data_IF_365037014781
#
_entry.id   IF_365037014781
#
_cell.length_a   1.000
_cell.length_b   1.000
_cell.length_c   1.000
_cell.angle_alpha   90.00
_cell.angle_beta   90.00
_cell.angle_gamma   90.00
#
_symmetry.space_group_name_H-M   'P 1'
#
loop_
_entity.id
_entity.type
_entity.pdbx_description
1 polymer ?
#
# COMPACT_ATOMS: atom_id res chain seq x y z
N UNK A 1 -14.18 -6.67 10.30
CA UNK A 1 -12.52 -5.79 9.71
C UNK A 1 -13.99 -4.72 9.92
N UNK A 2 -15.16 -4.88 9.38
CA UNK A 2 -15.39 -3.61 10.06
C UNK A 2 -15.92 -2.69 11.30
N UNK A 3 -15.96 -3.77 11.87
CA UNK A 3 -16.51 -3.63 14.00
C UNK A 3 -14.50 -2.66 14.07
N UNK A 4 -13.78 -4.01 14.13
CA UNK A 4 -12.65 -3.36 14.46
C UNK A 4 -11.82 -2.63 13.72
N UNK A 5 -12.21 -1.65 12.60
CA UNK A 5 -11.51 -0.53 12.05
C UNK A 5 -12.55 0.65 12.90
N UNK A 6 -13.75 0.88 12.82
CA UNK A 6 -14.94 1.60 12.98
C UNK A 6 -14.55 1.80 15.13
N UNK A 7 -14.43 0.58 15.50
CA UNK A 7 -13.90 0.57 16.89
C UNK A 7 -12.86 0.85 17.95
N UNK A 8 -11.70 1.11 16.43
CA UNK A 8 -10.01 1.49 17.00
C UNK A 8 -10.04 2.63 17.39
N UNK A 9 -9.44 2.88 18.73
CA UNK A 9 -8.62 4.21 19.21
C UNK A 9 -7.57 4.61 17.62
N UNK A 10 -7.01 3.84 16.83
CA UNK A 10 -6.04 4.61 15.68
C UNK A 10 -7.06 5.45 14.94
N UNK A 11 -6.21 6.34 14.62
CA UNK A 11 -6.40 7.63 13.49
C UNK A 11 -6.66 7.00 12.02
N UNK A 12 -7.62 7.27 11.67
CA UNK A 12 -8.12 6.68 10.24
C UNK A 12 -6.97 7.13 9.31
N UNK A 13 -6.87 8.56 9.82
CA UNK A 13 -6.10 8.93 8.97
C UNK A 13 -4.14 8.76 8.46
N UNK A 14 -3.68 8.31 9.60
CA UNK A 14 -2.81 7.73 9.96
C UNK A 14 -2.66 6.47 9.81
N UNK A 15 -4.00 4.75 9.87
CA UNK A 15 -4.11 4.10 9.18
C UNK A 15 -3.91 4.31 7.57
N UNK A 16 -4.45 5.27 6.38
CA UNK A 16 -4.45 5.62 5.74
C UNK A 16 -2.54 5.85 5.19
N UNK A 17 -2.38 6.94 5.89
CA UNK A 17 -0.99 7.37 5.84
C UNK A 17 -0.22 5.88 6.03
N UNK A 18 -0.17 5.08 6.34
CA UNK A 18 0.51 3.65 6.45
C UNK A 18 0.54 2.98 5.41
N UNK A 19 -0.72 2.76 4.75
CA UNK A 19 -1.21 1.81 3.49
C UNK A 19 -0.59 2.83 2.34
N UNK A 20 -0.53 4.35 2.28
CA UNK A 20 0.25 4.50 1.33
C UNK A 20 1.50 4.98 0.78
N UNK A 21 2.18 5.22 2.33
CA UNK A 21 3.56 5.24 2.38
C UNK A 21 4.18 3.52 1.83
N UNK A 22 3.59 2.55 2.49
CA UNK A 22 3.92 1.30 1.61
C UNK A 22 3.56 1.21 0.35
N UNK A 23 2.20 1.17 -0.25
CA UNK A 23 2.48 1.38 -1.85
C UNK A 23 3.54 2.15 -2.47
N UNK A 24 3.55 3.07 -2.09
CA UNK A 24 4.68 4.02 -2.58
C UNK A 24 6.04 3.56 -2.74
N UNK A 25 6.27 2.76 -1.54
CA UNK A 25 7.65 2.34 -1.24
C UNK A 25 7.71 1.09 -2.65
N UNK A 26 6.31 0.17 -2.92
CA UNK A 26 6.79 -0.37 -4.04
C UNK A 26 6.73 -0.37 -4.89
N UNK A 27 5.94 0.67 -5.49
CA UNK A 27 6.18 1.28 -6.67
C UNK A 27 7.31 1.80 -6.96
N UNK A 28 7.98 2.63 -5.94
CA UNK A 28 9.59 3.17 -6.32
C UNK A 28 10.69 1.54 -6.57
N UNK A 29 10.40 1.06 -5.47
CA UNK A 29 10.81 -0.45 -5.92
C UNK A 29 10.99 -0.91 -7.36
N UNK A 30 9.51 -1.03 -8.42
CA UNK A 30 9.08 -1.25 -9.38
C UNK A 30 9.85 0.00 -10.27
N UNK A 31 10.25 1.05 -10.20
CA UNK A 31 10.37 1.94 -10.99
C UNK A 31 11.68 1.69 -10.86
N UNK A 32 12.60 2.22 -10.04
CA UNK A 32 14.21 1.86 -10.11
C UNK A 32 14.47 0.42 -10.19
N UNK A 33 13.68 -0.42 -10.15
CA UNK A 33 14.44 -1.86 -10.79
C UNK A 33 14.54 -1.04 -12.10
N UNK A 34 13.22 -1.10 -13.10
CA UNK A 34 13.20 -1.14 -14.44
C UNK A 34 14.39 0.21 -14.93
N UNK A 35 14.56 1.21 -14.03
CA UNK A 35 15.77 2.29 -14.40
C UNK A 35 16.60 2.25 -14.47
N UNK A 36 17.04 1.06 -13.06
CA UNK A 36 18.55 0.91 -13.42
C UNK A 36 18.87 -0.30 -13.96
N UNK A 37 17.72 -1.03 -14.64
CA UNK A 37 17.80 -2.20 -15.48
C UNK A 37 18.13 -3.07 -14.44
N UNK A 38 18.04 -3.73 -13.21
CA UNK A 38 18.44 -4.65 -12.02
C UNK A 38 17.26 -5.37 -11.50
N UNK A 39 17.84 -6.71 -11.12
CA UNK A 39 16.61 -7.09 -10.40
C UNK A 39 15.71 -6.49 -8.76
N UNK A 40 14.58 -6.52 -8.97
CA UNK A 40 13.77 -6.47 -7.72
C UNK A 40 14.29 -7.03 -6.86
N UNK A 41 14.96 -7.98 -6.42
CA UNK A 41 15.82 -8.26 -4.91
C UNK A 41 17.08 -7.24 -5.45
N UNK A 42 17.48 -7.08 -5.94
CA UNK A 42 18.79 -5.82 -5.97
C UNK A 42 18.15 -5.11 -5.27
N UNK A 43 17.12 -4.37 -6.24
CA UNK A 43 16.86 -2.80 -5.84
C UNK A 43 16.20 -3.02 -4.22
N UNK A 44 15.52 -3.94 -3.79
CA UNK A 44 15.05 -4.35 -2.28
C UNK A 44 15.97 -4.43 -1.36
N UNK A 45 17.53 -4.77 -1.77
CA UNK A 45 19.32 -5.01 -0.88
C UNK A 45 18.86 -2.97 -0.57
N UNK A 46 18.96 -2.20 -1.68
CA UNK A 46 19.33 -0.99 -1.88
C UNK A 46 18.22 -0.34 -1.43
N UNK A 47 16.86 -0.77 -1.03
CA UNK A 47 16.06 0.36 -0.03
C UNK A 47 15.96 -0.17 1.80
N UNK A 48 16.22 -1.41 1.52
CA UNK A 48 16.25 -2.28 2.77
C UNK A 48 17.70 -2.56 3.32
N UNK A 49 18.83 -1.32 3.39
CA UNK A 49 20.01 -1.43 4.15
C UNK A 49 20.18 -1.98 5.61
N UNK A 50 19.18 -2.18 6.24
CA UNK A 50 19.02 -2.87 7.10
C UNK A 50 19.01 -4.29 7.20
N UNK A 51 20.14 -4.64 8.15
CA UNK A 51 20.39 -6.47 8.36
C UNK A 51 18.92 -7.23 8.16
N UNK A 52 18.05 -6.60 8.70
CA UNK A 52 16.57 -7.44 8.70
C UNK A 52 15.80 -8.33 8.02
N UNK A 53 16.32 -9.45 7.48
CA UNK A 53 16.15 -10.80 6.93
C UNK A 53 14.40 -10.33 6.90
N UNK A 54 13.35 -10.79 7.98
CA UNK A 54 12.32 -10.69 7.87
C UNK A 54 11.69 -9.71 7.31
N UNK A 55 12.18 -7.88 7.50
CA UNK A 55 11.23 -7.65 6.30
C UNK A 55 11.97 -7.49 4.98
N UNK A 56 12.52 -7.96 4.20
CA UNK A 56 13.12 -7.85 3.10
C UNK A 56 12.22 -8.92 2.68
N UNK A 57 12.02 -10.28 3.37
CA UNK A 57 11.02 -11.26 2.73
C UNK A 57 9.45 -10.78 2.92
N UNK A 58 9.16 -10.03 3.62
CA UNK A 58 7.77 -8.96 3.81
C UNK A 58 7.94 -8.78 2.38
N UNK A 59 8.70 -7.65 2.01
CA UNK A 59 8.73 -6.86 0.92
C UNK A 59 8.87 -7.69 -0.15
N UNK A 60 9.75 -8.67 -0.77
CA UNK A 60 9.33 -9.77 -1.66
C UNK A 60 8.17 -10.40 -1.86
N UNK A 61 7.84 -11.07 -0.37
CA UNK A 61 6.32 -11.11 -0.94
C UNK A 61 5.08 -10.28 -1.31
N UNK A 62 5.52 -9.31 -0.75
CA UNK A 62 4.17 -7.94 -1.01
C UNK A 62 4.53 -7.75 -3.01
N UNK A 63 5.90 -7.70 -3.23
CA UNK A 63 5.71 -7.60 -4.65
C UNK A 63 5.43 -8.82 -5.57
N UNK A 64 5.86 -9.78 -4.66
CA UNK A 64 4.77 -11.18 -5.69
C UNK A 64 3.42 -11.32 -5.97
N UNK A 65 2.55 -10.44 -4.93
CA UNK A 65 0.89 -9.98 -4.90
C UNK A 65 0.73 -9.27 -5.57
N UNK A 66 1.69 -7.68 -5.69
CA UNK A 66 1.08 -6.67 -5.65
C UNK A 66 2.02 -6.20 -7.31
N UNK A 67 1.50 -6.33 -8.63
CA UNK A 67 1.97 -6.08 -9.32
C UNK A 67 2.25 -4.48 -9.82
N UNK A 68 3.19 -4.03 -10.26
CA UNK A 68 3.05 -2.44 -10.43
C UNK A 68 1.76 -1.15 -11.42
N UNK A 69 0.90 -2.38 -12.28
CA UNK A 69 0.03 -1.61 -12.39
C UNK A 69 -1.44 -1.86 -11.81
N UNK A 70 -1.51 -2.89 -10.18
CA UNK A 70 -2.20 -2.51 -9.23
C UNK A 70 -1.92 -1.86 -8.75
N UNK A 71 -0.58 -0.92 -7.82
CA UNK A 71 0.07 -0.60 -6.98
C UNK A 71 -0.47 0.79 -7.92
N UNK A 72 -0.65 1.29 -9.33
CA UNK A 72 -0.44 2.50 -9.34
C UNK A 72 -1.90 2.87 -9.07
N UNK A 73 -3.07 2.01 -9.21
CA UNK A 73 -4.12 2.03 -9.75
C UNK A 73 -4.76 2.87 -7.74
N UNK A 74 -4.22 1.82 -7.06
CA UNK A 74 -4.54 2.02 -5.83
C UNK A 74 -3.76 3.36 -5.16
N UNK A 75 -2.93 3.26 -5.69
CA UNK A 75 -2.21 5.00 -5.30
C UNK A 75 -2.96 6.17 -5.91
N UNK A 76 -3.23 6.11 -7.30
CA UNK A 76 -3.92 6.76 -7.78
C UNK A 76 -5.68 7.00 -6.75
N UNK A 77 -6.21 5.83 -6.59
CA UNK A 77 -7.40 6.02 -5.92
C UNK A 77 -7.00 6.59 -4.32
N UNK A 78 -6.35 6.23 -3.60
CA UNK A 78 -5.67 7.09 -2.45
C UNK A 78 -5.53 8.61 -2.78
N UNK A 79 -4.83 8.66 -3.69
CA UNK A 79 -5.06 9.93 -3.87
C UNK A 79 -6.03 11.47 -4.11
N UNK A 80 -7.23 10.37 -4.60
CA UNK A 80 -8.31 10.91 -5.39
C UNK A 80 -9.36 11.21 -3.88
N UNK A 81 -9.31 9.88 -3.24
CA UNK A 81 -10.28 10.06 -1.82
C UNK A 81 -8.90 10.72 -0.84
N UNK A 82 -7.81 10.96 -0.63
CA UNK A 82 -7.17 12.28 0.03
C UNK A 82 -8.02 13.56 -0.54
N UNK A 83 -8.14 13.84 -1.69
CA UNK A 83 -8.79 14.89 -1.93
C UNK A 83 -10.19 15.15 -2.28
N UNK A 84 -10.56 14.47 -2.06
CA UNK A 84 -12.09 14.34 -1.40
C UNK A 84 -12.06 14.61 0.63
N UNK A 85 -11.52 13.38 1.21
CA UNK A 85 -11.03 13.70 2.28
C UNK A 85 -11.58 15.74 2.58
N UNK A 86 -10.09 16.21 2.19
CA UNK A 86 -9.57 17.56 1.90
C UNK A 86 -11.10 18.43 2.18
N UNK A 87 -11.89 18.37 1.21
CA UNK A 87 -13.20 18.75 1.07
C UNK A 87 -14.28 18.21 2.12
N UNK A 88 -14.64 17.23 2.74
CA UNK A 88 -15.66 16.49 3.20
C UNK A 88 -14.90 15.85 4.04
N UNK A 89 -14.66 16.14 5.86
CA UNK A 89 -13.65 16.05 6.89
C UNK A 89 -15.03 14.72 7.21
N UNK A 90 -16.15 15.23 7.73
CA UNK A 90 -17.23 14.13 8.11
C UNK A 90 -17.49 12.72 7.83
N UNK A 91 -17.17 12.54 6.47
CA UNK A 91 -17.04 11.82 6.09
C UNK A 91 -15.82 10.77 5.67
N UNK A 92 -14.47 11.37 6.74
CA UNK A 92 -13.46 10.35 6.49
C UNK A 92 -13.26 9.52 6.90
N UNK A 93 -13.87 8.52 8.19
CA UNK A 93 -13.82 7.49 8.65
C UNK A 93 -14.16 6.36 7.16
N UNK A 94 -15.73 6.82 6.42
CA UNK A 94 -16.20 6.19 5.67
C UNK A 94 -15.20 6.33 4.35
N UNK A 95 -14.61 6.79 4.06
CA UNK A 95 -13.68 7.31 2.70
C UNK A 95 -12.63 6.43 3.09
N UNK A 96 -11.73 6.21 4.01
CA UNK A 96 -10.52 5.91 4.56
C UNK A 96 -11.03 4.18 4.42
N UNK A 97 -12.28 3.65 5.09
CA UNK A 97 -12.64 2.25 5.74
C UNK A 97 -12.92 2.02 3.98
N UNK A 98 -13.53 2.57 3.01
CA UNK A 98 -13.49 2.11 1.91
C UNK A 98 -12.43 1.81 0.90
N UNK A 99 -11.50 3.01 1.22
CA UNK A 99 -10.00 2.47 0.73
C UNK A 99 -9.44 0.89 1.36
N UNK A 100 -9.36 1.29 2.31
CA UNK A 100 -9.07 0.07 2.97
C UNK A 100 -9.67 -1.47 2.72
N UNK A 101 -11.22 -1.84 2.37
CA UNK A 101 -11.50 -2.51 1.74
C UNK A 101 -11.27 -2.65 0.73
N UNK A 102 -11.36 -1.66 -0.17
CA UNK A 102 -11.05 -2.09 -1.80
C UNK A 102 -9.38 -2.96 -1.74
N UNK A 103 -8.44 -2.60 -1.02
CA UNK A 103 -6.88 -2.77 -0.85
C UNK A 103 -7.42 -4.55 -0.45
N UNK A 104 -8.10 -4.43 0.59
CA UNK A 104 -8.20 -6.18 1.03
C UNK A 104 -8.87 -6.98 0.23
N UNK A 105 -10.43 -6.57 -0.83
CA UNK A 105 -10.68 -7.16 -1.83
C UNK A 105 -9.53 -7.39 -2.72
N UNK A 106 -8.69 -6.58 -3.31
CA UNK A 106 -7.49 -6.52 -4.25
C UNK A 106 -6.83 -7.79 -4.09
N UNK A 107 -5.90 -8.00 -2.66
CA UNK A 107 -5.08 -8.61 -2.41
C UNK A 107 -5.99 -9.81 -1.96
N UNK A 108 -7.53 -10.15 -1.79
CA UNK A 108 -7.73 -11.52 -2.06
C UNK A 108 -8.02 -12.02 -3.18
N UNK A 109 -8.53 -11.49 -3.67
CA UNK A 109 -8.85 -11.76 -5.79
C UNK A 109 -7.31 -12.03 -6.12
N UNK A 110 -6.13 -11.75 -5.79
CA UNK A 110 -4.82 -12.07 -6.09
C UNK A 110 -4.81 -13.61 -5.52
N UNK A 111 -4.80 -13.48 -4.73
CA UNK A 111 -4.28 -14.88 -3.70
C UNK A 111 -5.63 -16.08 -4.40
N UNK A 112 -6.50 -16.27 -4.91
CA UNK A 112 -7.37 -16.84 -5.12
C UNK A 112 -7.12 -17.31 -7.12
N UNK A 113 -6.34 -16.38 -7.76
CA UNK A 113 -5.40 -16.62 -9.00
C UNK A 113 -4.46 -17.77 -9.07
#
# INVERSE_FOLDING_TARGET
MAEFFFGSKMSPHALLNGFLQKFQLLEKIYIESEFLEISIEKTIQKFEKTRIPKKRLLLQKFLQIWNKNIIKKILHKINQEIHLLRKKRSLEKSIIFQIILLISQTAHKIQKR
#
